data_IF_549772620484
#
_entry.id   IF_549772620484
#
_cell.length_a   1.000
_cell.length_b   1.000
_cell.length_c   1.000
_cell.angle_alpha   90.00
_cell.angle_beta   90.00
_cell.angle_gamma   90.00
#
_symmetry.space_group_name_H-M   'P 1'
#
loop_
_entity.id
_entity.type
_entity.pdbx_description
1 polymer ?
#
# COMPACT_ATOMS: atom_id res chain seq x y z
N UNK A 1 4.62 -6.15 -10.52
CA UNK A 1 4.46 -6.37 -8.44
C UNK A 1 2.82 -6.25 -8.43
N UNK A 2 2.32 -6.89 -8.17
CA UNK A 2 0.98 -6.81 -7.56
C UNK A 2 0.79 -5.56 -6.41
N UNK A 3 0.24 -4.45 -6.51
CA UNK A 3 0.02 -3.44 -5.41
C UNK A 3 -0.90 -3.72 -4.36
N UNK A 4 -0.87 -5.13 -3.89
CA UNK A 4 -1.74 -5.72 -2.69
C UNK A 4 -0.69 -5.89 -1.61
N UNK A 5 -1.79 -5.81 -0.57
CA UNK A 5 -1.44 -6.42 0.45
C UNK A 5 -2.14 -7.60 0.53
N UNK A 6 -1.12 -8.90 1.06
CA UNK A 6 -1.72 -10.41 0.85
C UNK A 6 -2.14 -10.25 2.54
N UNK A 7 -2.31 -9.45 3.83
CA UNK A 7 -2.89 -9.58 5.07
C UNK A 7 -3.87 -8.77 5.02
N UNK A 8 -4.52 -7.95 4.18
CA UNK A 8 -5.76 -7.40 4.55
C UNK A 8 -6.24 -6.54 3.25
N UNK A 9 -5.66 -7.10 1.98
CA UNK A 9 -6.29 -7.13 0.71
C UNK A 9 -6.47 -5.47 0.38
N UNK A 10 -5.65 -4.91 0.72
CA UNK A 10 -5.58 -2.91 0.71
C UNK A 10 -5.12 -3.22 -1.07
N UNK A 11 -5.52 -2.18 -1.88
CA UNK A 11 -4.85 -2.50 -2.91
C UNK A 11 -5.14 -0.52 -3.23
N UNK A 12 -4.50 -0.44 -4.28
CA UNK A 12 -4.37 1.12 -4.34
C UNK A 12 -5.50 2.29 -4.77
N UNK A 13 -6.17 2.84 -4.42
CA UNK A 13 -7.00 4.07 -4.66
C UNK A 13 -6.77 5.11 -6.09
N UNK A 14 -7.60 5.20 -6.43
CA UNK A 14 -8.27 6.48 -7.90
C UNK A 14 -7.89 7.87 -6.67
N UNK A 15 -6.96 8.34 -7.29
CA UNK A 15 -6.51 9.78 -6.34
C UNK A 15 -6.90 10.94 -7.71
N UNK A 16 -6.98 12.56 -7.61
CA UNK A 16 -6.04 13.19 -8.69
C UNK A 16 -5.29 14.47 -8.12
N UNK A 17 -4.63 14.66 -8.77
CA UNK A 17 -3.03 15.80 -8.38
C UNK A 17 -3.74 17.12 -9.14
N UNK A 18 -3.44 18.39 -8.13
CA UNK A 18 -4.44 19.11 -8.40
C UNK A 18 -3.37 20.00 -8.62
N UNK A 19 -3.04 20.98 -9.93
CA UNK A 19 -1.94 21.84 -10.24
C UNK A 19 -2.12 23.13 -9.68
N UNK A 20 -1.25 23.83 -9.20
CA UNK A 20 -1.71 25.64 -8.70
C UNK A 20 -2.79 26.29 -9.60
N UNK A 21 -2.93 26.21 -10.98
CA UNK A 21 -4.12 26.60 -11.77
C UNK A 21 -5.38 25.33 -11.74
N UNK A 22 -5.57 24.81 -10.43
CA UNK A 22 -6.78 23.48 -10.50
C UNK A 22 -6.70 22.42 -11.60
N UNK A 23 -6.29 22.72 -12.26
CA UNK A 23 -6.04 21.55 -13.40
C UNK A 23 -5.87 19.94 -12.67
N UNK A 24 -6.67 19.27 -13.04
CA UNK A 24 -7.34 17.70 -12.48
C UNK A 24 -6.32 17.03 -13.44
N UNK A 25 -4.99 16.36 -12.99
CA UNK A 25 -4.68 15.29 -13.06
C UNK A 25 -4.79 13.52 -12.63
N UNK A 26 -5.38 12.89 -13.24
CA UNK A 26 -5.28 11.18 -12.66
C UNK A 26 -4.01 10.88 -12.24
N UNK A 27 -4.04 10.08 -10.95
CA UNK A 27 -3.19 9.93 -10.85
C UNK A 27 -3.22 8.49 -9.17
N UNK A 28 -2.47 7.71 -9.11
CA UNK A 28 -2.80 6.05 -8.30
C UNK A 28 -2.24 7.02 -6.94
N UNK A 29 -3.13 6.20 -5.96
CA UNK A 29 -2.30 6.35 -4.13
C UNK A 29 -1.80 4.97 -4.19
N UNK A 30 -0.39 4.15 -4.25
CA UNK A 30 0.12 3.67 -3.96
C UNK A 30 0.25 3.49 -2.54
N UNK A 31 0.13 1.90 -2.03
CA UNK A 31 0.16 1.51 -0.70
C UNK A 31 1.93 1.32 -0.66
N UNK A 32 2.44 1.74 0.86
CA UNK A 32 3.61 1.31 1.32
C UNK A 32 3.70 0.00 1.58
N UNK A 33 4.40 -0.76 0.67
CA UNK A 33 4.37 -2.59 0.83
C UNK A 33 5.32 -3.02 0.56
N UNK A 34 6.05 -3.60 1.98
CA UNK A 34 7.27 -4.38 2.13
C UNK A 34 6.96 -6.19 1.91
N UNK A 35 7.94 -6.24 1.18
CA UNK A 35 8.22 -7.88 1.23
C UNK A 35 8.73 -8.21 2.41
N UNK A 36 7.70 -9.19 3.02
CA UNK A 36 9.03 -9.73 4.55
C UNK A 36 8.53 -11.16 4.42
N UNK A 37 9.72 -12.07 5.26
CA UNK A 37 9.12 -12.97 5.54
C UNK A 37 8.48 -13.47 6.85
N UNK A 38 7.10 -14.05 6.98
CA UNK A 38 6.19 -14.15 7.68
C UNK A 38 5.85 -15.51 8.36
N UNK A 39 6.39 -16.00 9.03
CA UNK A 39 6.13 -17.98 9.16
C UNK A 39 6.62 -18.36 7.98
N UNK A 40 7.86 -18.62 7.77
CA UNK A 40 8.45 -19.22 6.80
C UNK A 40 8.30 -18.44 5.34
N UNK A 41 7.16 -18.19 5.01
CA UNK A 41 6.25 -17.19 4.00
C UNK A 41 6.93 -16.06 3.47
N UNK A 42 6.91 -16.17 2.21
CA UNK A 42 7.17 -14.37 1.73
C UNK A 42 5.79 -14.42 1.47
N UNK A 43 5.73 -12.74 2.32
CA UNK A 43 4.56 -12.18 2.23
C UNK A 43 4.76 -10.64 1.42
N UNK A 44 3.94 -9.98 0.91
CA UNK A 44 3.68 -8.53 0.30
C UNK A 44 2.68 -7.94 1.74
N UNK A 45 3.56 -7.39 2.69
CA UNK A 45 2.51 -6.40 3.91
C UNK A 45 2.44 -4.91 4.14
N UNK A 46 1.16 -4.40 3.97
CA UNK A 46 1.52 -2.76 4.16
C UNK A 46 1.89 -2.57 5.57
N UNK A 47 2.44 -1.47 5.62
CA UNK A 47 2.91 -0.97 6.88
C UNK A 47 2.59 -0.75 7.90
N UNK A 48 0.92 -0.73 7.52
CA UNK A 48 -0.13 -0.61 8.84
C UNK A 48 -0.28 -2.32 9.41
N UNK A 49 -0.04 -2.89 9.16
CA UNK A 49 -0.05 -4.90 9.08
C UNK A 49 1.16 -5.46 9.51
N UNK A 50 2.24 -4.67 9.28
CA UNK A 50 3.71 -4.77 9.97
C UNK A 50 3.50 -3.53 11.36
N UNK A 51 3.09 -2.29 11.24
CA UNK A 51 2.84 -2.35 12.83
C UNK A 51 2.10 -2.83 13.71
N UNK A 52 0.89 -3.50 13.24
CA UNK A 52 0.18 -4.37 14.14
C UNK A 52 0.93 -5.48 14.83
N UNK A 53 2.18 -5.75 13.75
CA UNK A 53 2.77 -7.35 14.41
C UNK A 53 4.01 -6.86 15.08
N UNK A 54 4.25 -5.52 15.11
CA UNK A 54 5.27 -5.48 15.95
C UNK A 54 5.02 -4.96 17.42
N UNK A 55 3.40 -4.78 17.56
CA UNK A 55 3.00 -4.13 19.08
C UNK A 55 2.68 -5.82 19.94
N UNK A 56 2.42 -6.61 19.07
CA UNK A 56 1.98 -8.71 19.57
C UNK A 56 3.03 -8.82 20.81
#
# INVERSE_FOLDING_TARGET
>A
MSRRCDNCDRKPNNLVSRSKSNIATKRRQHLNIQTKRVDGKKMKLCVSCLKAQAKS
#
